data_IF_343077605681
#
_entry.id   IF_343077605681
#
_cell.length_a   1.000
_cell.length_b   1.000
_cell.length_c   1.000
_cell.angle_alpha   90.00
_cell.angle_beta   90.00
_cell.angle_gamma   90.00
#
_symmetry.space_group_name_H-M   'P 1'
#
loop_
_entity.id
_entity.type
_entity.pdbx_description
1 polymer ?
#
# COMPACT_ATOMS: atom_id res chain seq x y z
N UNK A 1 -17.25 -8.35 -9.10
CA UNK A 1 -18.02 -8.76 -8.09
C UNK A 1 -17.13 -8.28 -7.05
N UNK A 2 -18.02 -7.45 -6.37
CA UNK A 2 -17.32 -6.42 -5.33
C UNK A 2 -17.36 -7.11 -4.22
N UNK A 3 -17.62 -8.00 -3.76
CA UNK A 3 -17.26 -9.21 -2.72
C UNK A 3 -16.07 -9.64 -2.75
N UNK A 4 -15.64 -9.84 -3.65
CA UNK A 4 -14.14 -10.65 -3.36
C UNK A 4 -12.72 -9.45 -3.49
N UNK A 5 -12.91 -8.65 -4.19
CA UNK A 5 -11.99 -7.29 -3.58
C UNK A 5 -12.18 -6.89 -2.05
N UNK A 6 -13.39 -6.71 -1.80
CA UNK A 6 -13.42 -6.00 -0.42
C UNK A 6 -12.85 -7.25 0.55
N UNK A 7 -12.93 -8.50 0.32
CA UNK A 7 -12.35 -9.72 0.97
C UNK A 7 -10.93 -9.63 1.35
N UNK A 8 -9.99 -9.24 -0.07
CA UNK A 8 -8.88 -9.60 -0.15
C UNK A 8 -8.22 -8.13 0.38
N UNK A 9 -8.77 -7.03 0.32
CA UNK A 9 -8.30 -5.79 0.85
C UNK A 9 -8.38 -6.12 2.58
N UNK A 10 -9.42 -6.91 3.33
CA UNK A 10 -9.57 -7.05 4.57
C UNK A 10 -8.64 -7.79 5.27
N UNK A 11 -8.62 -8.59 4.48
CA UNK A 11 -7.45 -9.74 4.69
C UNK A 11 -5.86 -9.23 4.38
N UNK A 12 -5.78 -8.81 3.50
CA UNK A 12 -4.59 -7.90 3.40
C UNK A 12 -4.61 -7.01 4.57
N UNK A 13 -5.30 -6.40 5.00
CA UNK A 13 -5.08 -5.20 6.00
C UNK A 13 -4.65 -5.87 7.32
N UNK A 14 -5.62 -6.71 7.67
CA UNK A 14 -5.25 -7.28 8.67
C UNK A 14 -4.00 -8.42 8.80
N UNK A 15 -3.51 -8.99 7.97
CA UNK A 15 -2.54 -9.49 7.39
C UNK A 15 -1.39 -8.38 7.48
N UNK A 16 -1.46 -7.24 7.47
CA UNK A 16 -0.46 -5.76 7.84
C UNK A 16 -0.31 -5.49 9.32
N UNK A 17 -1.69 -5.32 9.85
CA UNK A 17 -1.98 -5.21 11.02
C UNK A 17 -0.70 -6.58 12.26
N UNK A 18 -1.31 -7.70 11.88
CA UNK A 18 -0.33 -8.76 12.17
C UNK A 18 1.18 -8.82 12.28
N UNK A 19 1.61 -8.35 10.79
CA UNK A 19 2.92 -8.50 11.02
C UNK A 19 3.93 -7.17 11.64
N UNK A 20 2.76 -6.41 11.96
CA UNK A 20 3.19 -4.91 12.64
C UNK A 20 3.22 -5.47 14.24
N UNK A 21 2.19 -5.91 14.29
CA UNK A 21 2.49 -6.42 15.79
C UNK A 21 3.53 -7.42 16.28
N UNK A 22 3.72 -8.40 15.16
CA UNK A 22 4.96 -9.09 14.93
C UNK A 22 6.20 -8.51 15.12
N UNK A 23 6.50 -7.60 14.41
CA UNK A 23 7.32 -7.04 14.22
C UNK A 23 7.31 -6.09 15.88
N UNK A 24 6.50 -5.28 16.20
CA UNK A 24 7.07 -4.84 17.88
C UNK A 24 7.01 -5.72 18.68
N UNK A 25 6.33 -7.04 18.10
CA UNK A 25 6.95 -7.82 19.37
C UNK A 25 8.23 -8.36 19.45
N UNK A 26 8.47 -8.66 17.95
CA UNK A 26 10.22 -9.20 17.64
C UNK A 26 11.21 -8.12 18.53
N UNK A 27 10.82 -6.77 18.50
CA UNK A 27 11.65 -5.81 18.75
C UNK A 27 11.31 -5.69 20.35
N UNK A 28 10.57 -5.85 21.01
CA UNK A 28 10.64 -5.92 22.64
C UNK A 28 11.36 -6.95 23.74
N UNK A 29 11.15 -8.01 22.60
CA UNK A 29 12.20 -9.26 22.87
C UNK A 29 13.41 -8.57 22.78
N UNK A 30 14.20 -7.87 21.41
CA UNK A 30 15.47 -7.78 21.59
C UNK A 30 15.77 -6.71 22.34
N UNK A 31 14.86 -5.90 22.61
CA UNK A 31 15.51 -4.87 24.26
C UNK A 31 15.68 -5.65 25.36
N UNK A 32 14.75 -6.72 26.05
CA UNK A 32 14.97 -7.42 27.01
C UNK A 32 16.01 -8.23 27.04
N UNK A 33 16.48 -8.86 26.11
CA UNK A 33 17.83 -9.47 25.83
C UNK A 33 18.85 -8.40 25.85
N UNK A 34 19.02 -7.36 25.33
CA UNK A 34 19.82 -6.33 25.63
C UNK A 34 19.92 -5.94 26.93
N UNK A 35 18.84 -5.96 27.93
CA UNK A 35 19.17 -5.86 29.03
C UNK A 35 19.16 -7.01 29.73
N UNK A 36 19.36 -8.10 29.77
CA UNK A 36 19.88 -9.18 30.47
C UNK A 36 21.39 -8.91 30.02
N UNK A 37 21.75 -9.20 28.63
CA UNK A 37 23.44 -9.13 28.86
C UNK A 37 24.20 -7.97 29.52
N UNK A 38 23.53 -6.85 29.28
CA UNK A 38 24.23 -5.69 29.53
C UNK A 38 24.11 -5.95 31.41
N UNK A 39 23.39 -6.12 31.84
CA UNK A 39 23.06 -6.96 33.21
C UNK A 39 24.46 -8.24 33.63
N UNK A 40 24.53 -9.26 32.93
CA UNK A 40 25.74 -10.21 32.40
C UNK A 40 27.31 -9.71 32.50
N UNK A 41 27.17 -8.25 31.89
CA UNK A 41 28.46 -7.48 31.49
C UNK A 41 29.38 -6.93 32.60
N UNK A 42 29.00 -7.26 33.80
CA UNK A 42 29.78 -7.08 35.15
C UNK A 42 30.80 -7.77 35.21
N UNK A 43 31.65 -8.85 34.25
CA UNK A 43 32.53 -9.75 34.21
C UNK A 43 33.83 -9.57 34.04
N UNK A 44 35.24 -9.48 34.33
CA UNK A 44 36.39 -8.71 34.44
C UNK A 44 36.81 -8.34 33.01
N UNK A 45 38.01 -7.40 32.81
CA UNK A 45 38.01 -6.27 31.77
C UNK A 45 39.06 -6.87 30.76
N UNK A 46 39.87 -8.46 30.50
CA UNK A 46 40.93 -8.62 30.07
C UNK A 46 40.37 -9.38 28.72
N UNK A 47 39.42 -9.76 28.69
CA UNK A 47 39.13 -10.16 26.57
C UNK A 47 38.05 -9.66 25.98
N UNK A 48 38.56 -8.07 25.63
CA UNK A 48 37.38 -7.29 25.16
C UNK A 48 37.33 -7.35 23.64
N UNK A 49 38.95 -7.71 22.76
CA UNK A 49 38.89 -6.69 21.68
C UNK A 49 38.31 -7.61 19.97
N UNK A 50 38.33 -8.91 20.44
CA UNK A 50 37.64 -9.69 19.28
C UNK A 50 36.10 -10.26 19.20
N UNK A 51 36.13 -10.54 20.44
CA UNK A 51 34.60 -11.05 20.99
C UNK A 51 33.55 -9.82 20.42
N UNK A 52 33.85 -8.52 21.01
CA UNK A 52 32.88 -7.54 20.68
C UNK A 52 32.38 -7.26 19.19
N UNK A 53 33.76 -7.30 18.26
CA UNK A 53 33.26 -7.13 16.90
C UNK A 53 32.65 -8.25 16.42
N UNK A 54 32.51 -9.74 16.65
CA UNK A 54 32.05 -10.63 16.04
C UNK A 54 30.76 -10.45 16.87
N UNK A 55 30.21 -10.24 18.05
CA UNK A 55 28.72 -9.76 18.65
C UNK A 55 28.07 -8.92 18.07
N UNK A 56 28.94 -7.84 17.57
CA UNK A 56 28.58 -6.27 17.05
C UNK A 56 27.99 -6.91 15.67
N UNK A 57 28.38 -7.98 14.78
CA UNK A 57 28.08 -8.46 13.78
C UNK A 57 26.27 -9.29 13.69
N UNK A 58 26.53 -10.04 14.90
CA UNK A 58 25.56 -10.99 15.36
C UNK A 58 24.41 -10.01 15.74
N UNK A 59 24.60 -8.56 16.62
CA UNK A 59 23.90 -7.73 17.24
C UNK A 59 22.83 -7.11 15.59
N UNK A 60 23.73 -6.47 15.02
CA UNK A 60 23.40 -6.04 12.90
C UNK A 60 22.57 -6.98 12.50
N UNK A 61 22.85 -8.50 12.87
CA UNK A 61 22.35 -9.59 12.10
C UNK A 61 20.83 -9.91 13.16
N UNK A 62 20.97 -9.56 13.98
CA UNK A 62 19.78 -9.63 15.28
C UNK A 62 18.78 -8.50 14.99
N UNK A 63 19.12 -7.41 14.47
CA UNK A 63 18.32 -6.33 14.20
C UNK A 63 17.32 -6.92 13.12
N UNK A 64 17.66 -7.69 11.73
CA UNK A 64 17.11 -8.25 10.85
C UNK A 64 15.81 -8.83 11.36
N UNK A 65 14.73 -8.52 11.20
CA UNK A 65 13.11 -9.37 11.79
C UNK A 65 12.83 -10.85 11.35
N UNK A 66 12.78 -11.97 11.59
CA UNK A 66 12.35 -12.95 11.03
C UNK A 66 12.11 -13.21 10.00
N UNK A 67 12.60 -13.89 9.05
CA UNK A 67 12.08 -13.79 7.96
C UNK A 67 10.74 -14.03 7.01
N UNK A 68 9.87 -15.25 8.12
CA UNK A 68 8.40 -15.94 8.01
C UNK A 68 7.69 -13.86 8.27
N UNK A 69 8.11 -13.03 9.24
CA UNK A 69 7.27 -11.86 8.80
C UNK A 69 7.53 -10.75 8.09
N UNK A 70 9.16 -10.68 7.23
CA UNK A 70 8.98 -10.33 5.86
C UNK A 70 7.97 -11.11 5.06
N UNK A 71 8.19 -12.58 4.91
CA UNK A 71 7.07 -13.22 3.87
C UNK A 71 5.33 -12.61 4.31
N UNK A 72 4.97 -12.91 5.45
CA UNK A 72 3.75 -12.13 5.83
C UNK A 72 3.72 -10.76 5.37
N UNK A 73 4.39 -10.09 5.49
CA UNK A 73 4.21 -8.62 5.14
C UNK A 73 4.28 -8.34 3.27
N UNK A 74 5.01 -8.94 2.91
CA UNK A 74 5.32 -9.16 1.35
C UNK A 74 3.39 -9.77 0.94
N UNK A 75 2.99 -11.08 1.57
CA UNK A 75 1.72 -11.22 1.37
C UNK A 75 0.48 -10.29 1.20
N UNK A 76 0.42 -9.86 2.68
CA UNK A 76 0.18 -8.45 2.73
C UNK A 76 -0.44 -7.38 1.76
N UNK A 77 1.18 -7.23 1.21
CA UNK A 77 0.58 -6.31 0.17
C UNK A 77 0.80 -6.49 -1.18
N UNK A 78 0.58 -7.78 -1.45
CA UNK A 78 0.37 -8.59 -2.54
C UNK A 78 -1.54 -8.85 -2.83
N UNK A 79 -1.94 -9.27 -1.93
CA UNK A 79 -3.45 -9.31 -1.21
C UNK A 79 -3.93 -7.95 -1.94
N UNK A 80 -3.88 -6.90 -0.89
CA UNK A 80 -3.93 -5.21 -1.23
C UNK A 80 -3.43 -4.88 -2.08
N UNK A 81 -2.80 -5.08 -2.85
CA UNK A 81 -2.63 -4.46 -4.58
C UNK A 81 -3.52 -5.72 -5.36
N UNK A 82 -3.20 -6.47 -5.43
CA UNK A 82 -4.26 -7.40 -5.97
C UNK A 82 -6.22 -7.00 -5.64
N UNK A 83 -6.37 -6.31 -4.43
CA UNK A 83 -7.77 -5.96 -4.37
C UNK A 83 -7.90 -5.00 -4.69
N UNK A 84 -7.02 -4.15 -4.42
CA UNK A 84 -6.84 -2.70 -5.81
C UNK A 84 -7.33 -2.67 -6.67
N UNK A 85 -6.55 -3.54 -7.87
CA UNK A 85 -6.68 -3.89 -8.90
C UNK A 85 -8.07 -4.43 -9.42
N UNK A 86 -8.56 -5.75 -8.44
CA UNK A 86 -9.37 -6.10 -8.74
C UNK A 86 -10.95 -4.87 -8.49
N UNK A 87 -11.08 -4.10 -7.46
CA UNK A 87 -11.51 -3.10 -6.88
C UNK A 87 -11.49 -1.70 -7.74
N UNK A 88 -10.99 -1.79 -8.96
CA UNK A 88 -10.87 -0.51 -9.75
C UNK A 88 -11.84 -0.29 -10.63
N UNK A 89 -12.65 -1.70 -11.27
CA UNK A 89 -13.61 -1.39 -12.02
C UNK A 89 -13.35 -1.60 -13.63
N UNK A 90 -14.39 -1.70 -14.51
CA UNK A 90 -13.79 -1.52 -15.93
C UNK A 90 -13.44 -0.02 -16.35
N UNK A 91 -12.33 -0.30 -17.07
CA UNK A 91 -11.73 0.58 -17.38
C UNK A 91 -12.34 1.15 -18.44
N UNK A 92 -13.03 2.34 -18.88
CA UNK A 92 -13.45 3.24 -19.61
C UNK A 92 -12.73 2.77 -21.27
N UNK A 93 -13.16 2.39 -22.45
CA UNK A 93 -12.72 2.40 -23.29
C UNK A 93 -12.31 3.82 -24.22
N UNK A 94 -11.55 4.19 -24.39
CA UNK A 94 -11.08 5.44 -25.21
C UNK A 94 -11.38 5.32 -26.48
N UNK A 95 -12.33 5.66 -27.40
CA UNK A 95 -12.52 5.51 -28.56
C UNK A 95 -12.01 6.74 -29.24
N UNK A 96 -10.44 6.49 -29.69
CA UNK A 96 -9.88 7.26 -30.63
C UNK A 96 -10.87 7.63 -32.09
N UNK A 97 -11.63 8.23 -32.07
CA UNK A 97 -12.19 8.68 -32.98
C UNK A 97 -11.35 9.10 -34.39
N UNK A 98 -11.14 8.03 -35.03
CA UNK A 98 -10.54 8.29 -36.07
C UNK A 98 -11.54 8.69 -37.48
N UNK A 99 -12.86 8.84 -37.32
CA UNK A 99 -13.68 9.04 -38.21
C UNK A 99 -15.13 9.55 -37.56
N UNK A 100 -15.22 10.46 -37.64
CA UNK A 100 -16.40 11.01 -37.93
C UNK A 100 -17.91 10.87 -37.72
N UNK A 101 -18.05 10.89 -36.52
CA UNK A 101 -19.07 10.41 -35.39
C UNK A 101 -19.26 10.71 -34.60
N UNK A 102 -19.04 11.62 -33.34
CA UNK A 102 -19.43 12.38 -32.53
C UNK A 102 -20.65 12.11 -31.50
N UNK A 103 -19.86 11.38 -30.36
CA UNK A 103 -21.08 9.98 -29.43
C UNK A 103 -21.56 11.53 -28.94
N UNK A 104 -22.58 11.58 -28.63
CA UNK A 104 -23.41 12.72 -27.57
C UNK A 104 -22.01 13.06 -26.49
N UNK A 105 -21.72 14.11 -26.12
CA UNK A 105 -21.53 14.29 -24.74
C UNK A 105 -22.17 14.19 -23.82
N UNK A 106 -22.54 12.91 -23.06
CA UNK A 106 -23.44 12.46 -22.48
C UNK A 106 -22.65 12.63 -21.25
N UNK A 107 -23.12 13.85 -20.34
CA UNK A 107 -22.92 14.39 -19.23
C UNK A 107 -22.62 12.84 -17.99
N UNK A 108 -21.66 12.92 -17.29
CA UNK A 108 -21.25 11.50 -16.38
C UNK A 108 -22.73 11.96 -15.49
N UNK A 109 -23.33 10.81 -14.66
CA UNK A 109 -24.53 11.15 -14.05
C UNK A 109 -24.46 11.57 -12.84
N UNK A 110 -23.04 12.25 -12.59
CA UNK A 110 -22.56 13.00 -11.07
C UNK A 110 -22.39 14.33 -11.69
N UNK A 111 -22.41 14.97 -12.57
CA UNK A 111 -22.01 15.76 -13.21
C UNK A 111 -22.48 16.77 -14.54
N UNK A 112 -24.16 16.99 -14.07
CA UNK A 112 -25.21 17.33 -15.18
C UNK A 112 -24.58 18.97 -15.32
N UNK A 113 -24.43 19.68 -14.23
CA UNK A 113 -25.04 20.82 -14.32
C UNK A 113 -23.62 21.39 -14.99
N UNK A 114 -22.52 21.37 -15.59
CA UNK A 114 -21.68 22.02 -16.15
C UNK A 114 -21.80 21.68 -17.51
N UNK A 115 -22.45 21.05 -18.11
CA UNK A 115 -23.14 20.06 -18.90
C UNK A 115 -23.93 20.96 -19.58
N UNK A 116 -24.99 21.44 -18.99
CA UNK A 116 -26.07 22.24 -19.32
C UNK A 116 -26.11 23.65 -19.81
N UNK A 117 -24.93 24.27 -19.41
CA UNK A 117 -24.23 25.66 -19.57
C UNK A 117 -24.06 25.17 -21.48
N UNK A 118 -23.24 24.12 -21.90
CA UNK A 118 -22.87 23.99 -23.63
C UNK A 118 -23.93 23.80 -24.14
N UNK A 119 -25.22 23.50 -23.35
CA UNK A 119 -26.53 23.28 -24.15
C UNK A 119 -26.81 24.16 -25.11
N UNK A 120 -27.01 25.40 -24.31
CA UNK A 120 -27.52 26.84 -24.25
C UNK A 120 -26.84 28.09 -24.84
N UNK A 121 -25.28 27.68 -24.57
CA UNK A 121 -24.66 28.94 -25.56
C UNK A 121 -24.43 28.25 -27.01
N UNK A 122 -24.45 26.98 -27.16
CA UNK A 122 -23.87 26.34 -28.74
C UNK A 122 -25.11 26.58 -29.50
N UNK A 123 -26.39 26.75 -28.88
CA UNK A 123 -27.92 27.12 -29.89
C UNK A 123 -27.81 28.59 -30.03
N UNK A 124 -27.70 29.12 -29.18
CA UNK A 124 -27.10 30.56 -28.97
C UNK A 124 -26.51 31.34 -30.49
N UNK A 125 -25.31 30.73 -30.57
CA UNK A 125 -24.77 30.99 -31.56
C UNK A 125 -24.99 30.53 -32.99
N UNK A 126 -25.65 29.39 -33.09
CA UNK A 126 -25.95 28.77 -34.05
C UNK A 126 -27.13 29.87 -34.89
N UNK A 127 -28.57 30.23 -33.79
CA UNK A 127 -29.31 31.25 -34.44
C UNK A 127 -28.78 32.81 -34.59
N UNK A 128 -27.40 32.90 -34.35
CA UNK A 128 -26.88 34.42 -35.02
C UNK A 128 -26.32 34.58 -35.78
N UNK A 129 -26.25 32.89 -36.77
CA UNK A 129 -25.21 32.88 -37.85
C UNK A 129 -26.43 32.51 -39.28
N UNK A 130 -27.90 32.53 -38.80
CA UNK A 130 -28.91 32.81 -39.73
C UNK A 130 -29.66 34.84 -39.90
#
# INVERSE_FOLDING_TARGET
MPSTAAFLRGAGALLVVHAAYSCMHFRSLLQDLDLLAGAGAAAPPDQKTEEASAVAGAAAAAMIPPPDVVFELALALCLLLAGELLGMGPLQPIELSAGGRRRPLVAPAHRTRDFDVYSNRSKMLLRKAE
#
